data_IF_835562040692
#
_entry.id   IF_835562040692
#
_cell.length_a   1.000
_cell.length_b   1.000
_cell.length_c   1.000
_cell.angle_alpha   90.00
_cell.angle_beta   90.00
_cell.angle_gamma   90.00
#
_symmetry.space_group_name_H-M   'P 1'
#
loop_
_entity.id
_entity.type
_entity.pdbx_description
1 polymer ?
#
# COMPACT_ATOMS: atom_id res chain seq x y z
N UNK A 1 18.83 -12.61 -12.44
CA UNK A 1 17.27 -12.68 -12.48
C UNK A 1 17.56 -14.32 -11.91
N UNK A 2 17.76 -14.94 -11.19
CA UNK A 2 17.44 -16.16 -10.96
C UNK A 2 16.30 -17.04 -11.59
N UNK A 3 16.07 -17.49 -13.24
CA UNK A 3 14.85 -17.94 -14.10
C UNK A 3 14.40 -18.76 -13.32
N UNK A 4 13.36 -19.06 -12.98
CA UNK A 4 12.66 -20.32 -12.68
C UNK A 4 12.86 -21.35 -13.98
N UNK A 5 13.16 -22.01 -13.56
CA UNK A 5 12.91 -23.36 -14.69
C UNK A 5 11.70 -23.49 -15.11
N UNK A 6 10.92 -23.26 -15.55
CA UNK A 6 9.82 -23.75 -15.98
C UNK A 6 10.19 -24.58 -17.27
N UNK A 7 9.49 -25.79 -16.89
CA UNK A 7 9.77 -26.94 -17.96
C UNK A 7 8.62 -26.25 -18.94
N UNK A 8 9.13 -27.05 -20.47
CA UNK A 8 8.79 -26.49 -21.67
C UNK A 8 6.92 -26.56 -21.66
N UNK A 9 6.78 -27.82 -20.94
CA UNK A 9 5.25 -28.22 -21.03
C UNK A 9 4.43 -27.29 -19.71
N UNK A 10 5.11 -26.78 -18.62
CA UNK A 10 4.34 -25.83 -17.92
C UNK A 10 4.17 -24.55 -18.22
N UNK A 11 5.00 -24.31 -19.17
CA UNK A 11 4.99 -23.19 -19.75
C UNK A 11 4.34 -22.89 -21.12
N UNK A 12 4.37 -24.01 -22.32
CA UNK A 12 3.21 -24.43 -22.81
C UNK A 12 1.79 -24.69 -22.30
N UNK A 13 1.36 -25.10 -21.43
CA UNK A 13 -0.10 -25.42 -20.68
C UNK A 13 -0.29 -23.61 -20.28
N UNK A 14 0.75 -22.85 -19.95
CA UNK A 14 0.09 -21.80 -19.51
C UNK A 14 -0.46 -20.54 -20.49
N UNK A 15 0.54 -21.02 -21.47
CA UNK A 15 0.20 -20.06 -22.56
C UNK A 15 -1.16 -20.35 -23.49
N UNK A 16 -1.42 -21.61 -23.63
CA UNK A 16 -2.14 -21.99 -24.48
C UNK A 16 -4.13 -22.32 -23.48
N UNK A 17 -3.65 -22.03 -22.28
CA UNK A 17 -4.59 -21.91 -20.99
C UNK A 17 -5.23 -20.52 -21.33
N UNK A 18 -3.79 -19.83 -21.62
CA UNK A 18 -4.78 -18.20 -21.23
C UNK A 18 -5.28 -18.00 -22.66
N UNK A 19 -5.19 -18.93 -23.64
CA UNK A 19 -6.09 -18.69 -25.12
C UNK A 19 -7.23 -18.58 -25.44
N UNK A 20 -7.50 -20.03 -24.35
CA UNK A 20 -9.18 -20.77 -23.77
C UNK A 20 -9.30 -19.60 -23.11
N UNK A 21 -8.44 -18.92 -22.62
CA UNK A 21 -9.48 -18.31 -21.56
C UNK A 21 -9.24 -19.08 -19.99
N UNK A 22 -8.78 -20.09 -19.76
CA UNK A 22 -8.42 -20.78 -18.81
C UNK A 22 -7.27 -20.61 -18.01
N UNK A 23 -7.52 -20.23 -16.06
CA UNK A 23 -6.29 -20.30 -14.81
C UNK A 23 -5.95 -21.49 -15.17
N UNK A 24 -5.11 -21.62 -14.27
CA UNK A 24 -4.51 -22.95 -13.37
C UNK A 24 -5.69 -23.22 -12.00
N UNK A 25 -5.96 -22.37 -11.49
CA UNK A 25 -7.25 -21.99 -10.38
C UNK A 25 -8.55 -21.84 -10.79
N UNK A 26 -8.84 -22.15 -12.14
CA UNK A 26 -10.28 -22.47 -12.34
C UNK A 26 -11.03 -20.81 -12.44
N UNK A 27 -10.01 -19.89 -11.87
CA UNK A 27 -10.47 -18.46 -12.04
C UNK A 27 -10.93 -17.56 -13.27
N UNK A 28 -11.75 -16.95 -13.83
CA UNK A 28 -11.67 -16.10 -14.97
C UNK A 28 -10.77 -15.04 -14.95
N UNK A 29 -10.51 -14.65 -15.96
CA UNK A 29 -9.32 -14.05 -16.87
C UNK A 29 -9.49 -12.83 -15.77
N UNK A 30 -10.55 -12.11 -15.68
CA UNK A 30 -10.93 -10.99 -14.96
C UNK A 30 -11.20 -10.89 -13.19
N UNK A 31 -11.21 -12.48 -12.48
CA UNK A 31 -11.28 -12.64 -11.17
C UNK A 31 -10.32 -12.14 -10.26
N UNK A 32 -10.30 -11.73 -9.26
CA UNK A 32 -9.30 -11.59 -8.16
C UNK A 32 -8.88 -12.88 -7.41
N UNK A 33 -8.22 -13.39 -7.03
CA UNK A 33 -8.35 -14.62 -5.14
C UNK A 33 -8.92 -13.73 -4.34
N UNK A 34 -9.48 -14.91 -3.97
CA UNK A 34 -9.53 -14.46 -2.65
C UNK A 34 -9.15 -13.73 -1.55
N UNK A 35 -9.75 -12.87 -1.32
CA UNK A 35 -9.54 -11.73 -0.70
C UNK A 35 -9.75 -11.44 0.83
N UNK A 36 -9.18 -11.44 2.07
CA UNK A 36 -9.05 -10.96 3.14
C UNK A 36 -7.94 -9.89 3.44
N UNK A 37 -9.47 -8.77 4.64
CA UNK A 37 -8.43 -7.54 5.10
C UNK A 37 -9.09 -7.57 6.27
N UNK A 38 -8.09 -7.64 7.16
CA UNK A 38 -8.16 -7.30 9.02
C UNK A 38 -7.46 -5.90 9.13
N UNK A 39 -8.78 -5.09 9.42
CA UNK A 39 -7.82 -3.51 10.25
C UNK A 39 -7.69 -3.58 11.50
N UNK A 40 -6.88 -2.93 12.17
CA UNK A 40 -6.90 -2.88 13.43
C UNK A 40 -5.81 -4.03 14.21
N UNK A 41 -5.03 -4.78 13.70
CA UNK A 41 -4.23 -5.61 14.15
C UNK A 41 -3.15 -5.31 14.89
N UNK A 42 -2.61 -3.89 15.22
CA UNK A 42 -1.39 -3.45 15.84
C UNK A 42 -2.48 -2.23 17.32
N UNK A 43 -2.34 -2.89 17.97
CA UNK A 43 -2.76 -1.66 19.48
C UNK A 43 -2.18 -0.22 19.76
N UNK A 44 -0.67 -0.60 19.02
CA UNK A 44 0.36 0.49 18.98
C UNK A 44 0.40 1.44 18.50
N UNK A 45 -0.11 1.44 16.86
CA UNK A 45 0.20 1.61 15.44
C UNK A 45 -1.56 2.94 15.61
N UNK A 46 -0.70 3.91 14.74
CA UNK A 46 -2.01 5.16 14.56
C UNK A 46 -2.68 4.37 13.83
N UNK A 47 -2.22 3.46 12.90
CA UNK A 47 -3.52 2.79 12.09
C UNK A 47 -2.78 1.39 11.60
N UNK A 48 -3.53 0.52 11.33
CA UNK A 48 -2.84 -0.70 11.01
C UNK A 48 -3.96 -1.90 10.15
N UNK A 49 -3.25 -2.26 9.34
CA UNK A 49 -4.11 -3.62 8.67
C UNK A 49 -2.89 -5.00 8.34
N UNK A 50 -3.90 -6.30 8.29
CA UNK A 50 -3.30 -6.96 7.21
C UNK A 50 -3.99 -7.23 5.90
N UNK A 51 -3.47 -8.02 4.87
CA UNK A 51 -4.31 -7.99 3.78
C UNK A 51 -3.58 -9.53 3.54
N UNK A 52 -4.42 -10.40 2.80
CA UNK A 52 -4.12 -11.98 2.91
C UNK A 52 -5.28 -12.16 1.32
N UNK A 53 -4.32 -11.84 -0.13
CA UNK A 53 -4.49 -12.61 -1.60
C UNK A 53 -4.23 -13.72 -1.69
N UNK A 54 -5.13 -14.83 -1.52
CA UNK A 54 -4.59 -16.12 -1.94
C UNK A 54 -3.53 -16.76 -0.68
N UNK A 55 -2.33 -17.03 -1.19
CA UNK A 55 -0.79 -16.95 -0.63
C UNK A 55 0.09 -15.89 -0.31
N UNK A 56 -0.68 -14.64 -0.98
CA UNK A 56 0.31 -13.08 -0.65
C UNK A 56 -0.61 -12.83 0.73
N UNK A 57 0.48 -12.99 1.75
CA UNK A 57 0.36 -12.22 3.10
C UNK A 57 1.06 -10.83 3.17
N UNK A 58 0.27 -10.04 3.53
CA UNK A 58 1.38 -8.95 3.56
C UNK A 58 0.62 -7.80 5.22
N UNK A 59 1.59 -7.36 5.81
CA UNK A 59 1.39 -6.16 7.06
C UNK A 59 1.76 -5.05 6.78
N UNK A 60 0.78 -4.18 6.78
CA UNK A 60 0.84 -2.13 6.99
C UNK A 60 0.75 -1.88 8.68
N UNK A 61 1.90 -1.12 8.71
CA UNK A 61 1.55 0.22 10.08
C UNK A 61 1.60 1.08 9.69
N UNK A 62 1.18 2.39 9.89
CA UNK A 62 1.03 3.57 9.98
C UNK A 62 1.22 4.57 11.77
N UNK A 63 2.25 5.12 11.20
CA UNK A 63 2.80 6.04 12.59
C UNK A 63 2.85 7.19 12.38
N UNK A 64 2.45 8.34 12.82
CA UNK A 64 2.82 9.64 12.70
C UNK A 64 3.34 10.42 14.04
N UNK A 65 3.74 11.54 13.07
CA UNK A 65 5.05 12.23 14.18
C UNK A 65 4.74 13.83 13.57
N UNK A 66 5.22 14.77 14.60
CA UNK A 66 5.21 15.87 14.37
C UNK A 66 6.74 15.81 13.92
N UNK A 67 6.74 16.46 12.61
CA UNK A 67 8.20 16.83 12.31
C UNK A 67 8.48 18.36 11.34
N UNK A 68 9.39 18.45 11.12
CA UNK A 68 9.68 19.90 9.72
C UNK A 68 9.45 19.31 8.79
N UNK A 69 8.74 20.38 7.75
CA UNK A 69 8.27 20.53 6.77
C UNK A 69 9.64 20.29 5.61
N UNK A 70 9.60 19.68 4.35
CA UNK A 70 10.90 19.69 3.24
C UNK A 70 11.28 21.12 2.88
N UNK A 71 11.95 21.40 2.72
CA UNK A 71 12.43 22.49 2.29
C UNK A 71 11.90 22.91 0.88
N UNK A 72 11.31 22.38 0.61
CA UNK A 72 10.79 22.79 -1.18
C UNK A 72 9.35 22.93 -1.03
N UNK A 73 8.62 21.88 -0.58
CA UNK A 73 7.03 22.62 0.39
C UNK A 73 7.21 22.31 1.66
N UNK A 74 6.98 24.00 2.36
CA UNK A 74 7.08 24.24 3.00
C UNK A 74 5.31 24.00 3.65
N UNK A 75 4.44 24.25 3.12
CA UNK A 75 2.95 24.11 2.77
C UNK A 75 2.20 22.67 3.25
N UNK A 76 2.55 21.41 3.09
CA UNK A 76 2.27 20.35 3.08
C UNK A 76 3.18 19.58 3.86
N UNK A 77 2.25 18.31 4.24
CA UNK A 77 2.93 17.34 5.04
C UNK A 77 4.02 16.53 4.35
N UNK A 78 4.24 15.39 5.07
CA UNK A 78 5.32 14.29 4.26
C UNK A 78 4.92 12.72 4.78
N UNK A 79 4.78 11.70 3.61
CA UNK A 79 4.85 11.29 3.82
C UNK A 79 5.75 10.03 3.10
N UNK A 80 6.20 9.14 4.27
CA UNK A 80 7.51 8.07 4.16
C UNK A 80 6.81 6.89 3.96
N UNK A 81 7.26 6.15 2.87
CA UNK A 81 7.15 4.68 2.54
C UNK A 81 8.00 3.88 3.05
N UNK A 82 8.16 2.85 3.66
CA UNK A 82 9.09 1.81 4.00
C UNK A 82 8.53 0.50 3.32
N UNK A 83 9.71 -0.26 2.73
CA UNK A 83 8.87 -2.01 2.06
C UNK A 83 10.07 -2.68 2.61
N UNK A 84 9.57 -3.56 3.16
CA UNK A 84 10.36 -5.25 3.91
C UNK A 84 10.10 -6.56 3.32
N UNK A 85 11.08 -7.09 2.72
CA UNK A 85 10.37 -8.63 2.73
C UNK A 85 10.78 -9.48 3.50
N UNK A 86 10.21 -10.07 4.30
CA UNK A 86 11.06 -11.20 5.31
C UNK A 86 11.49 -12.08 4.51
N UNK A 87 12.87 -12.77 4.94
CA UNK A 87 13.01 -13.20 3.77
C UNK A 87 12.64 -14.98 3.69
N UNK A 88 11.95 -15.50 4.30
CA UNK A 88 10.81 -16.59 4.06
C UNK A 88 9.84 -16.07 3.13
N UNK A 89 9.68 -14.91 2.92
CA UNK A 89 8.10 -14.65 2.03
C UNK A 89 8.23 -15.05 0.84
N UNK A 90 9.74 -15.41 -0.07
CA UNK A 90 9.22 -15.58 -1.34
C UNK A 90 10.04 -16.83 -1.26
N UNK A 91 9.99 -18.17 -1.57
CA UNK A 91 10.74 -19.84 -1.39
C UNK A 91 11.84 -19.70 -2.26
N UNK A 92 11.74 -18.29 -2.61
CA UNK A 92 13.40 -19.04 -3.84
C UNK A 92 14.05 -17.38 -4.53
N UNK A 93 13.24 -16.18 -3.73
CA UNK A 93 14.11 -14.89 -3.46
C UNK A 93 15.27 -15.24 -3.19
N UNK A 94 16.77 -15.22 -4.34
CA UNK A 94 18.15 -14.66 -3.57
C UNK A 94 17.85 -13.11 -2.91
N UNK A 95 19.12 -12.95 -1.92
CA UNK A 95 18.57 -11.70 -1.28
C UNK A 95 18.80 -10.33 -1.97
N UNK A 96 19.78 -10.63 -2.95
CA UNK A 96 19.65 -9.20 -3.72
C UNK A 96 18.57 -9.02 -4.77
N UNK A 97 17.49 -10.32 -5.19
CA UNK A 97 16.43 -10.45 -5.52
C UNK A 97 15.25 -9.48 -4.82
N UNK A 98 15.27 -9.99 -3.48
CA UNK A 98 14.03 -9.42 -2.60
C UNK A 98 14.31 -7.67 -2.42
N UNK A 99 15.91 -7.46 -2.57
CA UNK A 99 16.42 -5.97 -2.07
C UNK A 99 15.39 -5.19 -4.08
N UNK A 100 15.72 -5.65 -4.84
CA UNK A 100 15.14 -4.91 -5.80
C UNK A 100 14.00 -4.93 -5.69
N UNK A 101 13.16 -5.97 -5.35
CA UNK A 101 11.63 -6.34 -5.85
C UNK A 101 11.13 -4.98 -3.94
N UNK A 102 11.80 -5.05 -3.28
CA UNK A 102 11.44 -4.12 -2.12
C UNK A 102 12.13 -2.23 -2.62
N UNK A 103 13.09 -1.90 -3.22
CA UNK A 103 13.39 -0.65 -3.79
C UNK A 103 12.26 -0.34 -4.98
N UNK A 104 11.98 -1.50 -5.87
CA UNK A 104 10.67 -1.26 -6.88
C UNK A 104 9.58 -0.63 -6.02
N UNK A 105 9.06 -1.84 -5.42
CA UNK A 105 7.77 -1.67 -4.62
C UNK A 105 7.75 -0.44 -3.71
N UNK A 106 8.89 0.19 -2.77
CA UNK A 106 8.88 1.70 -2.35
C UNK A 106 9.04 2.76 -3.29
N UNK A 107 9.59 2.70 -4.51
CA UNK A 107 9.86 4.09 -5.34
C UNK A 107 8.51 4.23 -5.62
N UNK A 108 7.84 2.97 -6.03
CA UNK A 108 6.53 2.93 -7.04
C UNK A 108 5.42 3.73 -6.32
N UNK A 109 5.44 3.10 -4.65
CA UNK A 109 4.23 3.63 -3.87
C UNK A 109 4.51 5.29 -3.34
N UNK A 110 5.76 5.24 -3.11
CA UNK A 110 6.35 6.80 -2.76
C UNK A 110 6.26 7.26 -3.96
N UNK A 111 6.50 7.08 -4.64
CA UNK A 111 6.22 8.36 -6.36
C UNK A 111 4.59 8.61 -6.61
N UNK A 112 3.59 7.53 -5.84
CA UNK A 112 2.18 7.57 -6.16
C UNK A 112 1.50 8.47 -5.49
N UNK A 113 2.23 8.36 -3.93
CA UNK A 113 2.03 9.36 -2.56
C UNK A 113 2.55 10.64 -3.04
N UNK A 114 3.48 10.92 -3.24
CA UNK A 114 3.78 12.06 -3.47
C UNK A 114 3.51 12.83 -4.68
N UNK A 115 2.93 12.43 -5.69
CA UNK A 115 2.21 12.96 -6.90
C UNK A 115 1.42 13.98 -6.35
N UNK A 116 0.50 14.80 -7.17
CA UNK A 116 -0.61 15.14 -7.09
C UNK A 116 -2.19 15.09 -7.04
N UNK A 117 -2.26 13.52 -6.79
CA UNK A 117 -3.39 12.95 -6.30
C UNK A 117 -3.91 13.00 -5.45
N UNK A 118 -2.90 12.93 -4.17
CA UNK A 118 -3.33 13.47 -2.79
C UNK A 118 -2.66 14.79 -2.42
N UNK A 119 -3.93 15.23 -1.99
CA UNK A 119 -3.81 16.76 -1.44
C UNK A 119 -2.61 16.93 0.10
N UNK A 120 -1.61 17.15 0.28
CA UNK A 120 -1.16 17.20 1.66
C UNK A 120 -1.13 18.36 2.71
N UNK A 121 -1.53 19.44 2.38
CA UNK A 121 -1.91 20.92 2.76
C UNK A 121 -2.55 20.61 4.02
N UNK A 122 -3.90 19.65 4.35
CA UNK A 122 -3.99 19.98 5.57
C UNK A 122 -3.06 18.69 6.80
N UNK A 123 -2.08 18.29 6.09
CA UNK A 123 -1.07 17.56 7.18
C UNK A 123 0.12 18.71 7.39
N UNK A 124 -0.04 20.08 7.05
CA UNK A 124 0.74 20.99 7.59
C UNK A 124 -0.15 21.52 9.00
N UNK A 125 0.81 21.66 9.90
CA UNK A 125 0.29 22.71 11.32
C UNK A 125 0.75 24.26 11.18
N UNK A 126 2.03 24.01 11.02
CA UNK A 126 2.52 25.51 10.80
C UNK A 126 3.18 25.69 9.36
N UNK A 127 3.42 26.23 8.56
CA UNK A 127 3.95 26.46 7.00
C UNK A 127 5.42 26.97 7.33
N UNK A 128 6.41 26.10 7.31
CA UNK A 128 7.79 26.51 7.13
C UNK A 128 8.41 26.18 8.80
N UNK A 129 7.52 25.32 9.58
CA UNK A 129 8.01 25.19 10.78
C UNK A 129 7.58 23.46 11.34
N UNK A 130 6.13 23.28 11.65
CA UNK A 130 6.04 21.81 11.87
C UNK A 130 4.83 21.48 10.80
N UNK A 131 4.70 20.77 10.77
CA UNK A 131 4.17 19.31 9.80
C UNK A 131 3.69 17.81 10.60
N UNK A 132 2.88 17.37 9.77
CA UNK A 132 2.71 15.87 10.07
C UNK A 132 3.58 14.98 9.37
N UNK A 133 3.94 14.50 9.63
CA UNK A 133 5.29 13.14 9.04
C UNK A 133 4.44 12.03 9.55
N UNK A 134 3.68 11.29 7.92
CA UNK A 134 2.70 10.12 8.13
C UNK A 134 4.43 8.75 7.68
N UNK A 135 4.68 7.69 8.57
CA UNK A 135 5.44 6.64 8.37
C UNK A 135 4.42 5.85 7.85
N UNK A 136 4.68 5.21 6.63
CA UNK A 136 3.86 3.60 6.28
C UNK A 136 4.94 2.47 5.99
N UNK A 137 4.88 1.76 7.58
CA UNK A 137 5.80 0.49 7.24
C UNK A 137 5.11 -0.82 6.30
N UNK A 138 6.12 -1.20 5.46
CA UNK A 138 4.52 -2.51 4.81
C UNK A 138 6.03 -3.50 4.99
N UNK A 139 5.51 -4.80 5.79
CA UNK A 139 6.32 -5.76 5.83
C UNK A 139 5.49 -6.69 5.04
N UNK A 140 5.80 -8.06 3.93
CA UNK A 140 5.67 -8.53 3.13
C UNK A 140 6.16 -9.91 3.71
N UNK A 141 5.20 -11.16 3.99
CA UNK A 141 5.16 -11.90 5.28
C UNK A 141 5.10 -13.15 3.90
N UNK A 142 4.26 -13.37 2.71
CA UNK A 142 4.46 -13.95 1.94
C UNK A 142 3.74 -13.58 0.87
N UNK A 143 4.87 -14.16 -0.83
CA UNK A 143 4.96 -13.40 -1.95
C UNK A 143 4.57 -14.34 -2.87
N UNK A 144 3.31 -14.66 -3.17
CA UNK A 144 2.87 -15.44 -4.16
C UNK A 144 2.28 -14.99 -5.23
N UNK A 145 2.86 -13.59 -5.69
CA UNK A 145 2.61 -12.42 -6.66
C UNK A 145 1.27 -11.54 -6.40
N UNK A 146 1.57 -10.89 -7.04
CA UNK A 146 0.34 -9.08 -7.35
C UNK A 146 0.69 -8.56 -6.06
N UNK A 147 2.23 -8.44 -5.67
CA UNK A 147 2.59 -7.51 -4.54
C UNK A 147 1.83 -5.94 -4.24
N UNK A 148 1.90 -5.27 -5.54
CA UNK A 148 1.82 -3.90 -5.79
C UNK A 148 0.03 -3.88 -5.36
N UNK A 149 -0.19 -4.42 -5.93
CA UNK A 149 -1.73 -4.41 -5.77
C UNK A 149 -2.42 -4.77 -3.97
N UNK A 150 -1.97 -5.65 -3.60
CA UNK A 150 -1.48 -5.98 -2.38
C UNK A 150 -1.27 -5.09 -1.29
N UNK A 151 0.02 -4.62 -1.59
CA UNK A 151 0.28 -3.25 -1.49
C UNK A 151 -0.63 -1.80 -1.33
N UNK A 152 -0.90 -1.66 -2.35
CA UNK A 152 -1.66 -0.38 -2.08
C UNK A 152 -2.97 -1.07 -1.25
N UNK A 153 -3.62 -1.57 -1.53
CA UNK A 153 -5.07 -2.31 -1.04
C UNK A 153 -4.88 -2.10 0.70
N UNK A 154 -3.98 -2.80 1.17
CA UNK A 154 -3.65 -2.78 2.67
C UNK A 154 -3.07 -1.49 3.09
N UNK A 155 -2.10 -0.58 2.26
CA UNK A 155 -1.88 0.78 2.58
C UNK A 155 -3.09 1.67 2.74
N UNK A 156 -4.32 1.52 2.17
CA UNK A 156 -5.62 2.29 1.93
C UNK A 156 -6.29 2.13 2.88
N UNK A 157 -6.40 0.43 3.99
CA UNK A 157 -6.77 0.24 4.56
C UNK A 157 -6.40 0.33 6.21
N UNK A 158 -4.88 0.39 5.91
CA UNK A 158 -4.36 0.65 7.23
C UNK A 158 -4.03 2.53 7.43
N UNK A 159 -4.10 3.35 6.64
CA UNK A 159 -4.50 4.82 6.38
C UNK A 159 -6.04 5.34 6.93
N UNK A 160 -6.91 4.53 6.28
CA UNK A 160 -8.71 4.53 6.55
C UNK A 160 -8.67 4.39 8.42
N UNK A 161 -7.97 2.89 8.54
CA UNK A 161 -8.28 2.63 9.83
C UNK A 161 -7.68 4.22 10.91
N UNK A 162 -6.21 4.41 10.43
CA UNK A 162 -5.76 5.47 10.95
C UNK A 162 -6.50 6.96 11.23
N UNK A 163 -7.62 6.93 10.09
CA UNK A 163 -8.42 8.40 10.50
C UNK A 163 -9.63 8.07 11.83
N UNK A 164 -10.08 6.52 11.91
CA UNK A 164 -10.98 6.41 12.18
C UNK A 164 -10.59 5.99 13.82
N UNK A 165 -9.46 5.57 14.16
CA UNK A 165 -8.81 5.82 15.42
C UNK A 165 -8.68 6.99 15.97
N UNK A 166 -8.58 7.77 16.07
CA UNK A 166 -7.68 9.10 16.09
C UNK A 166 -8.92 10.32 16.04
N UNK A 167 -9.21 10.80 16.62
CA UNK A 167 -10.65 11.61 17.42
C UNK A 167 -9.85 13.08 17.61
N UNK A 168 -8.58 12.77 17.96
CA UNK A 168 -7.59 13.90 17.89
C UNK A 168 -7.44 14.81 16.22
N UNK A 169 -7.00 13.57 15.22
CA UNK A 169 -6.80 14.29 13.91
C UNK A 169 -7.91 14.88 13.55
N UNK A 170 -9.56 14.71 13.74
CA UNK A 170 -10.68 15.02 13.77
C UNK A 170 -10.52 16.52 13.89
N UNK A 171 -9.91 16.76 15.19
CA UNK A 171 -9.96 18.01 15.68
C UNK A 171 -8.99 19.37 15.01
N UNK A 172 -7.98 18.56 14.47
CA UNK A 172 -6.80 19.12 13.27
C UNK A 172 -8.11 19.58 12.91
N UNK A 173 -8.49 18.70 11.89
CA UNK A 173 -9.25 19.53 10.97
C UNK A 173 -10.68 20.81 11.15
N UNK A 174 -11.17 20.27 12.44
CA UNK A 174 -12.25 21.28 12.81
C UNK A 174 -11.82 22.61 12.89
N UNK A 175 -10.29 22.96 13.66
CA UNK A 175 -10.29 24.53 13.94
C UNK A 175 -10.09 25.39 12.40
N UNK A 176 -10.89 25.72 12.36
CA UNK A 176 -11.35 27.04 11.91
C UNK A 176 -12.37 27.58 11.71
N UNK A 177 -13.63 27.21 12.44
CA UNK A 177 -14.81 27.87 12.41
C UNK A 177 -15.56 27.66 13.44
N UNK A 178 -16.02 28.21 14.22
CA UNK A 178 -17.14 28.19 15.17
C UNK A 178 -18.23 27.20 15.01
N UNK A 179 -18.13 26.28 16.04
CA UNK A 179 -19.84 25.80 16.43
C UNK A 179 -20.59 25.71 15.26
N UNK A 180 -21.04 24.61 14.99
CA UNK A 180 -21.88 24.04 14.13
C UNK A 180 -21.41 22.67 13.82
N UNK A 181 -21.85 21.46 14.40
CA UNK A 181 -22.09 20.38 13.41
C UNK A 181 -21.36 19.87 12.26
N UNK A 182 -19.70 19.73 12.52
CA UNK A 182 -19.09 19.89 11.07
C UNK A 182 -18.87 17.79 10.73
N UNK A 183 -19.02 17.63 9.85
CA UNK A 183 -19.35 16.24 9.63
C UNK A 183 -17.99 15.91 9.45
N UNK A 184 -17.02 15.14 10.40
CA UNK A 184 -15.66 14.34 10.03
C UNK A 184 -15.03 14.74 8.73
N UNK A 185 -14.16 15.45 8.18
CA UNK A 185 -13.48 14.93 7.09
C UNK A 185 -12.37 13.83 7.76
N UNK A 186 -12.90 13.16 7.28
CA UNK A 186 -12.45 11.88 6.63
C UNK A 186 -11.36 12.03 5.42
N UNK A 187 -10.08 11.76 5.36
CA UNK A 187 -9.50 11.59 4.37
C UNK A 187 -10.51 10.82 2.87
N UNK A 188 -11.04 11.26 2.72
CA UNK A 188 -11.74 10.89 1.67
C UNK A 188 -11.38 9.47 0.48
N UNK A 189 -11.88 8.43 1.36
CA UNK A 189 -11.00 6.94 0.48
C UNK A 189 -11.35 6.83 -1.01
N UNK A 190 -12.35 7.85 -1.38
CA UNK A 190 -12.19 7.86 -2.90
C UNK A 190 -10.77 8.46 -3.09
N UNK A 191 -10.06 9.33 -2.78
CA UNK A 191 -8.89 9.62 -3.20
C UNK A 191 -7.30 9.17 -3.02
N UNK A 192 -7.45 7.84 -1.87
CA UNK A 192 -6.39 7.25 -2.09
C UNK A 192 -6.13 6.26 -3.48
N UNK A 193 -5.11 6.02 -4.14
CA UNK A 193 -4.64 5.51 -5.36
C UNK A 193 -4.69 4.14 -4.82
N UNK A 194 -5.20 3.15 -6.11
CA UNK A 194 -5.29 2.16 -5.76
C UNK A 194 -4.85 1.34 -7.58
N UNK A 195 -3.92 -0.02 -6.84
CA UNK A 195 -2.71 -0.11 -7.78
C UNK A 195 -3.88 -1.74 -8.63
N UNK A 196 -3.97 -2.03 -9.93
CA UNK A 196 -4.43 -3.13 -10.78
C UNK A 196 -3.26 -3.38 -11.38
N UNK A 197 -3.00 -4.93 -11.04
CA UNK A 197 -1.59 -5.26 -11.84
C UNK A 197 -2.33 -6.02 -13.47
N UNK A 198 -2.51 -5.42 -13.96
CA UNK A 198 -2.49 -6.61 -15.41
C UNK A 198 -1.27 -7.21 -16.27
N UNK A 199 -1.27 -8.68 -16.56
CA UNK A 199 -0.19 -9.45 -17.04
C UNK A 199 -0.46 -9.50 -18.45
N UNK A 200 0.10 -9.01 -18.91
CA UNK A 200 0.43 -9.29 -20.64
C UNK A 200 1.08 -10.63 -21.12
N UNK A 201 0.89 -11.83 -21.43
CA UNK A 201 1.47 -12.89 -22.25
C UNK A 201 1.28 -12.12 -23.20
N UNK A 202 3.07 -12.70 -23.88
CA UNK A 202 3.23 -12.79 -24.97
C UNK A 202 3.53 -14.26 -25.96
N UNK A 203 2.73 -13.97 -26.91
CA UNK A 203 3.27 -14.94 -27.81
C UNK A 203 4.36 -14.98 -28.38
#
# INVERSE_FOLDING_TARGET
MDTILLSDLERFYLVQGVEVGCRMDGREPSEYRPLEIETNILSHATGSASIRIGETFIVCCVKMEVGKPSLTNTGEGRIEINVECYPTATHRCSEKAASELEERLKTTLQSTYQSKFIDLSPLCIQRGRQCWVIYIDLLILEGAGNLLDASSLVVKAALLNATQSNSLLLSVFQNNSKSVEAEVRQLRGDMLPLFVTIHKTFH
#
